data_IF_418767920144
#
_entry.id   IF_418767920144
#
_cell.length_a   1.000
_cell.length_b   1.000
_cell.length_c   1.000
_cell.angle_alpha   90.00
_cell.angle_beta   90.00
_cell.angle_gamma   90.00
#
_symmetry.space_group_name_H-M   'P 1'
#
loop_
_entity.id
_entity.type
_entity.pdbx_description
1 polymer ?
#
# COMPACT_ATOMS: atom_id res chain seq x y z
N UNK A 1 -4.07 -4.81 -10.28
CA UNK A 1 -3.59 -5.60 -9.21
C UNK A 1 -3.71 -6.79 -9.67
N UNK A 2 -4.46 -7.67 -10.01
CA UNK A 2 -4.93 -9.28 -9.84
C UNK A 2 -4.81 -9.68 -10.98
N UNK A 3 -3.69 -8.78 -12.10
CA UNK A 3 -3.51 -9.27 -13.25
C UNK A 3 -2.43 -10.72 -12.91
N UNK A 4 -2.91 -12.06 -13.72
CA UNK A 4 -1.86 -13.11 -13.26
C UNK A 4 -0.73 -12.87 -13.57
N UNK A 5 -0.07 -12.19 -15.05
CA UNK A 5 1.65 -11.94 -15.40
C UNK A 5 2.21 -10.84 -14.77
N UNK A 6 1.70 -10.16 -13.59
CA UNK A 6 2.49 -8.89 -13.03
C UNK A 6 3.44 -9.06 -12.19
N UNK A 7 4.43 -8.25 -12.35
CA UNK A 7 6.00 -8.39 -11.81
C UNK A 7 5.42 -8.16 -10.43
N UNK A 8 5.80 -8.67 -9.29
CA UNK A 8 6.01 -8.15 -8.09
C UNK A 8 6.28 -7.11 -7.49
N UNK A 9 7.48 -6.63 -8.43
CA UNK A 9 8.20 -5.31 -7.81
C UNK A 9 6.97 -4.89 -8.48
N UNK A 10 7.02 -4.33 -9.76
CA UNK A 10 5.61 -3.31 -10.04
C UNK A 10 4.15 -3.86 -9.23
N UNK A 11 3.92 -4.67 -8.53
CA UNK A 11 2.74 -4.65 -7.90
C UNK A 11 3.00 -4.04 -6.36
N UNK A 12 4.49 -3.99 -5.67
CA UNK A 12 4.76 -2.93 -4.65
C UNK A 12 4.75 -1.71 -5.31
N UNK A 13 5.04 -1.58 -6.20
CA UNK A 13 5.05 -0.05 -6.81
C UNK A 13 3.94 0.40 -7.24
N UNK A 14 2.78 0.02 -7.41
CA UNK A 14 1.64 0.12 -7.74
C UNK A 14 0.87 0.40 -6.44
N UNK A 15 1.11 -0.55 -5.30
CA UNK A 15 0.55 -0.02 -3.90
C UNK A 15 0.83 1.10 -3.25
N UNK A 16 2.13 1.32 -3.57
CA UNK A 16 3.20 2.45 -3.19
C UNK A 16 2.21 3.48 -3.96
N UNK A 17 2.32 3.89 -5.24
CA UNK A 17 1.32 4.85 -5.99
C UNK A 17 -0.05 5.09 -5.64
N UNK A 18 -0.81 3.87 -4.94
CA UNK A 18 -2.30 3.71 -4.92
C UNK A 18 -2.67 4.61 -3.38
N UNK A 19 -1.15 4.40 -2.91
CA UNK A 19 -1.21 4.77 -0.85
C UNK A 19 -0.95 6.31 -1.19
N UNK A 20 -0.09 6.61 -1.76
CA UNK A 20 0.12 8.00 -1.90
C UNK A 20 -1.16 9.03 -2.73
N UNK A 21 -2.16 8.19 -3.42
CA UNK A 21 -3.31 8.70 -4.32
C UNK A 21 -4.31 8.98 -2.73
N UNK A 22 -3.97 7.66 -2.38
CA UNK A 22 -5.49 8.17 -1.10
C UNK A 22 -5.08 9.51 0.27
N UNK A 23 -3.39 9.32 0.22
CA UNK A 23 -3.09 10.38 1.02
C UNK A 23 -3.30 11.77 0.60
N UNK A 24 -3.12 12.04 -0.39
CA UNK A 24 -3.53 13.05 -1.72
C UNK A 24 -5.02 13.23 -1.46
N UNK A 25 -5.97 12.61 -1.09
CA UNK A 25 -7.38 12.60 -1.18
C UNK A 25 -7.36 13.16 0.59
N UNK A 26 -6.70 13.38 1.23
CA UNK A 26 -7.26 13.28 2.76
C UNK A 26 -6.99 14.88 3.07
N UNK A 27 -7.46 15.52 2.19
CA UNK A 27 -7.83 17.28 2.18
C UNK A 27 -9.39 17.72 2.00
N UNK A 28 -9.27 18.90 2.28
CA UNK A 28 -10.87 19.62 2.46
C UNK A 28 -11.29 19.85 1.04
N UNK A 29 -10.72 20.29 0.02
CA UNK A 29 -10.43 20.49 -1.22
C UNK A 29 -10.98 19.29 -2.18
N UNK A 30 -10.19 18.04 -1.87
CA UNK A 30 -10.24 16.87 -2.40
C UNK A 30 -12.06 16.49 -2.18
N UNK A 31 -12.20 16.57 -0.21
CA UNK A 31 -13.99 16.63 -0.32
C UNK A 31 -14.68 17.47 -0.82
N UNK A 32 -14.43 18.60 -0.92
CA UNK A 32 -15.44 19.74 -1.75
C UNK A 32 -16.13 19.23 -2.83
N UNK A 33 -14.36 18.87 -3.94
CA UNK A 33 -14.89 17.51 -5.05
C UNK A 33 -16.05 17.26 -5.03
N UNK A 34 -15.96 16.20 -4.35
CA UNK A 34 -16.85 14.79 -4.12
C UNK A 34 -18.47 15.47 -3.42
N UNK A 35 -18.39 17.06 -2.11
CA UNK A 35 -19.43 17.38 -1.57
C UNK A 35 -20.40 18.32 -2.92
N UNK A 36 -19.27 18.42 -4.08
CA UNK A 36 -20.65 19.00 -4.95
C UNK A 36 -21.11 17.89 -6.24
N UNK A 37 -20.66 17.27 -6.20
CA UNK A 37 -20.72 16.19 -7.15
C UNK A 37 -22.08 15.28 -6.37
N UNK A 38 -21.88 15.20 -5.15
CA UNK A 38 -23.28 14.73 -4.28
C UNK A 38 -23.91 15.65 -4.00
N UNK A 39 -23.88 17.09 -4.04
CA UNK A 39 -25.11 18.18 -3.91
C UNK A 39 -25.99 17.81 -5.73
N UNK A 40 -25.14 17.89 -6.42
CA UNK A 40 -25.25 18.12 -7.86
C UNK A 40 -26.56 16.63 -8.66
N UNK A 41 -25.69 15.92 -7.60
CA UNK A 41 -26.66 14.16 -7.74
C UNK A 41 -27.84 14.18 -7.03
N UNK A 42 -28.09 14.86 -5.74
CA UNK A 42 -28.56 14.31 -4.66
C UNK A 42 -29.80 15.55 -4.71
N UNK A 43 -29.51 17.04 -4.96
CA UNK A 43 -30.05 18.38 -5.05
C UNK A 43 -30.04 18.95 -3.62
N UNK A 44 -30.40 18.20 -2.60
CA UNK A 44 -29.90 18.85 -0.92
C UNK A 44 -28.48 19.63 -0.98
N UNK A 45 -28.59 20.57 -0.56
CA UNK A 45 -27.06 21.38 0.09
C UNK A 45 -27.53 21.26 1.53
N UNK A 46 -28.73 21.18 2.40
CA UNK A 46 -28.17 21.33 3.63
C UNK A 46 -27.97 19.99 4.02
N UNK A 47 -27.20 19.78 5.13
CA UNK A 47 -27.08 19.19 6.18
C UNK A 47 -28.01 18.64 6.98
N UNK A 48 -28.55 17.53 7.12
CA UNK A 48 -29.69 16.82 7.68
C UNK A 48 -29.77 16.89 9.18
N UNK A 49 -29.88 17.80 10.42
CA UNK A 49 -29.55 18.00 11.59
C UNK A 49 -30.94 19.47 12.27
N UNK A 50 -31.94 19.50 11.51
CA UNK A 50 -32.32 20.17 11.82
C UNK A 50 -33.61 19.93 13.55
N UNK A 51 -33.09 18.17 13.31
CA UNK A 51 -34.28 18.14 14.47
C UNK A 51 -33.57 17.32 16.11
N UNK A 52 -31.65 17.46 16.13
CA UNK A 52 -30.90 17.16 17.25
C UNK A 52 -31.38 18.40 18.66
N UNK A 53 -31.76 17.44 19.75
CA UNK A 53 -31.61 18.52 20.47
C UNK A 53 -30.26 19.35 21.15
N UNK A 54 -29.68 19.92 21.00
CA UNK A 54 -28.63 20.96 21.95
C UNK A 54 -29.01 20.70 22.85
N UNK A 55 -27.49 19.44 23.52
CA UNK A 55 -27.50 19.98 25.11
C UNK A 55 -26.45 20.82 25.41
N UNK A 56 -27.16 21.57 26.02
CA UNK A 56 -26.71 22.79 27.01
C UNK A 56 -25.81 22.04 28.44
N UNK A 57 -24.59 22.26 28.48
CA UNK A 57 -24.06 22.25 29.42
C UNK A 57 -24.44 23.24 30.98
N UNK A 58 -24.45 22.63 32.03
CA UNK A 58 -24.12 23.31 33.36
C UNK A 58 -22.74 23.91 33.55
N UNK A 59 -22.70 25.07 33.36
CA UNK A 59 -21.42 25.76 33.52
C UNK A 59 -21.56 26.56 35.45
N UNK A 60 -19.95 26.09 35.64
CA UNK A 60 -20.19 26.69 37.12
C UNK A 60 -19.89 27.96 37.16
N UNK A 61 -20.08 29.29 38.15
CA UNK A 61 -19.77 30.23 38.77
C UNK A 61 -18.66 31.05 37.66
N UNK A 62 -17.33 29.54 37.63
CA UNK A 62 -15.71 29.91 37.38
C UNK A 62 -15.51 29.81 36.02
N UNK A 63 -16.47 28.73 35.21
CA UNK A 63 -15.96 28.63 34.17
C UNK A 63 -16.57 29.29 33.31
N UNK A 64 -15.82 29.63 32.03
CA UNK A 64 -16.20 30.31 30.80
C UNK A 64 -16.17 29.41 29.96
N UNK A 65 -17.33 29.83 28.46
CA UNK A 65 -17.13 28.43 27.95
C UNK A 65 -16.46 29.17 26.48
N UNK A 66 -15.34 30.18 26.36
CA UNK A 66 -15.26 30.48 25.41
C UNK A 66 -14.49 29.28 24.87
N UNK A 67 -14.29 28.51 25.57
CA UNK A 67 -13.26 27.23 24.64
C UNK A 67 -14.01 25.95 24.25
N UNK A 68 -15.21 25.86 23.81
CA UNK A 68 -16.21 24.81 23.27
C UNK A 68 -16.29 24.86 21.69
N UNK A 69 -15.19 24.69 21.24
CA UNK A 69 -15.46 24.17 19.92
C UNK A 69 -17.02 23.70 19.09
N UNK A 70 -17.62 24.33 18.79
CA UNK A 70 -18.52 23.88 17.57
C UNK A 70 -18.09 23.66 16.15
N UNK A 71 -17.96 22.41 16.07
CA UNK A 71 -17.72 22.12 14.50
C UNK A 71 -19.33 22.19 13.74
N UNK A 72 -19.08 22.55 12.82
CA UNK A 72 -19.96 22.73 12.00
C UNK A 72 -20.45 21.33 11.84
N UNK A 73 -21.81 20.86 10.93
CA UNK A 73 -22.17 19.68 11.01
C UNK A 73 -20.98 19.06 9.50
N UNK A 74 -20.70 19.87 8.90
CA UNK A 74 -19.76 19.62 7.18
C UNK A 74 -18.15 19.40 8.02
N UNK A 75 -17.72 19.99 9.22
CA UNK A 75 -16.79 19.50 9.69
C UNK A 75 -16.84 18.31 9.69
N UNK A 76 -18.10 18.19 10.75
CA UNK A 76 -18.59 16.80 11.36
C UNK A 76 -18.04 15.39 10.86
N UNK A 77 -18.96 15.28 9.63
CA UNK A 77 -18.95 14.87 8.02
C UNK A 77 -17.34 14.57 7.86
N UNK A 78 -16.91 15.54 7.28
CA UNK A 78 -15.04 15.58 6.65
C UNK A 78 -14.53 14.68 8.48
N UNK A 79 -14.68 15.06 9.46
CA UNK A 79 -13.50 14.73 9.96
C UNK A 79 -13.85 12.97 10.43
N UNK A 80 -15.12 12.56 10.73
CA UNK A 80 -15.86 11.50 11.13
C UNK A 80 -15.94 10.29 10.57
N UNK A 81 -15.85 10.94 9.37
CA UNK A 81 -16.50 9.80 8.24
C UNK A 81 -15.20 10.26 6.76
N UNK A 82 -15.35 11.20 6.43
CA UNK A 82 -14.62 11.05 5.34
C UNK A 82 -12.87 11.24 5.38
N UNK A 83 -12.27 11.08 6.71
CA UNK A 83 -10.89 11.00 7.00
C UNK A 83 -10.94 9.60 7.57
N UNK A 84 -11.84 9.68 8.46
CA UNK A 84 -11.99 7.69 8.70
C UNK A 84 -11.82 6.93 8.09
N UNK A 85 -12.44 7.09 6.82
CA UNK A 85 -12.33 6.12 5.77
C UNK A 85 -10.96 6.07 5.40
N UNK A 86 -10.65 7.43 4.70
CA UNK A 86 -8.91 7.42 4.03
C UNK A 86 -8.43 6.90 5.06
N UNK A 87 -8.57 6.73 6.09
CA UNK A 87 -7.51 6.46 7.15
C UNK A 87 -6.92 4.89 6.96
N UNK A 88 -8.33 4.33 7.11
CA UNK A 88 -8.82 3.36 7.38
C UNK A 88 -8.43 2.30 5.88
N UNK A 89 -8.59 2.74 4.97
CA UNK A 89 -8.53 2.20 3.62
C UNK A 89 -6.65 2.38 3.13
N UNK A 90 -6.43 3.05 3.47
CA UNK A 90 -4.63 3.58 3.80
C UNK A 90 -4.14 2.87 4.53
N UNK A 91 -4.05 2.66 5.83
CA UNK A 91 -3.92 1.50 6.81
C UNK A 91 -3.92 0.08 6.19
N UNK A 92 -5.20 -0.27 5.90
CA UNK A 92 -5.44 -1.50 4.73
C UNK A 92 -4.41 -1.77 3.52
N UNK A 93 -4.13 -0.82 3.19
CA UNK A 93 -3.05 -0.77 1.72
C UNK A 93 -2.06 -1.10 2.14
N UNK A 94 -1.75 -0.20 3.30
CA UNK A 94 -0.44 -0.51 3.89
C UNK A 94 -0.06 -1.82 4.48
N UNK A 95 -0.83 -2.05 5.15
CA UNK A 95 -0.92 -3.62 5.38
C UNK A 95 -0.55 -4.99 4.49
N UNK A 96 -0.92 -4.58 3.28
CA UNK A 96 -1.30 -5.43 2.00
C UNK A 96 -0.04 -5.28 1.52
N UNK A 97 0.91 -3.66 1.12
CA UNK A 97 1.49 -3.79 0.62
C UNK A 97 3.07 -4.30 1.89
N UNK A 98 3.03 -4.44 3.00
CA UNK A 98 4.07 -4.96 3.82
C UNK A 98 4.23 -6.52 4.05
N UNK A 99 2.97 -6.87 3.47
CA UNK A 99 3.65 -8.49 3.16
C UNK A 99 4.25 -8.81 1.76
N UNK A 100 3.84 -8.02 0.42
CA UNK A 100 4.37 -7.61 -0.55
C UNK A 100 6.06 -7.81 -0.74
N UNK A 101 6.69 -6.56 0.72
CA UNK A 101 7.78 -6.04 0.33
C UNK A 101 8.26 -6.84 1.71
N UNK A 102 7.49 -7.83 2.06
CA UNK A 102 8.54 -9.22 2.80
C UNK A 102 9.07 -9.76 1.84
N UNK A 103 7.84 -10.66 0.96
CA UNK A 103 7.90 -11.28 -0.18
C UNK A 103 9.43 -11.02 -1.09
N UNK A 104 9.19 -8.99 -1.24
CA UNK A 104 10.29 -8.85 -2.14
C UNK A 104 11.69 -9.06 -1.68
N UNK A 105 11.46 -8.52 -0.39
CA UNK A 105 13.24 -8.89 0.38
C UNK A 105 13.92 -10.22 0.24
N UNK A 106 13.07 -11.05 0.53
CA UNK A 106 13.35 -12.69 -0.31
C UNK A 106 13.78 -13.25 -1.13
N UNK A 107 13.04 -12.70 -2.23
CA UNK A 107 12.95 -13.01 -4.14
C UNK A 107 13.41 -12.04 -4.54
N UNK A 108 13.90 -10.41 -3.92
CA UNK A 108 14.14 -9.51 -5.19
C UNK A 108 15.15 -10.17 -5.96
N UNK A 109 16.65 -10.50 -5.58
CA UNK A 109 17.52 -10.99 -6.01
C UNK A 109 17.24 -11.85 -7.64
N UNK A 110 16.72 -12.67 -8.09
CA UNK A 110 15.86 -12.99 -8.97
C UNK A 110 15.04 -12.32 -10.17
N UNK A 111 14.78 -11.13 -9.50
CA UNK A 111 14.13 -9.98 -10.51
C UNK A 111 16.03 -8.96 -11.04
N UNK A 112 16.65 -9.47 -10.23
CA UNK A 112 17.94 -8.48 -11.25
C UNK A 112 19.32 -9.41 -11.31
N UNK A 113 18.75 -10.75 -11.75
CA UNK A 113 19.76 -11.55 -12.02
C UNK A 113 21.31 -11.49 -13.36
N UNK A 114 20.64 -10.47 -13.94
CA UNK A 114 21.53 -9.69 -14.61
C UNK A 114 22.44 -8.79 -14.19
N UNK A 115 22.01 -8.21 -13.51
CA UNK A 115 22.37 -6.74 -12.92
C UNK A 115 23.61 -6.79 -11.76
N UNK A 116 23.19 -8.06 -11.06
CA UNK A 116 23.79 -8.30 -9.69
C UNK A 116 25.01 -8.93 -10.06
N UNK A 117 26.23 -9.13 -9.04
CA UNK A 117 27.45 -10.24 -8.98
C UNK A 117 27.27 -11.42 -8.46
N UNK A 118 27.84 -12.16 -9.03
CA UNK A 118 27.58 -13.89 -7.93
C UNK A 118 27.84 -13.70 -6.59
N UNK A 119 28.90 -13.23 -6.15
CA UNK A 119 28.89 -13.42 -4.92
C UNK A 119 27.65 -12.33 -4.39
N UNK A 120 27.11 -11.64 -4.67
CA UNK A 120 25.56 -10.94 -4.29
C UNK A 120 24.67 -12.24 -4.66
N UNK A 121 24.71 -13.03 -5.73
CA UNK A 121 23.60 -13.73 -5.45
C UNK A 121 23.78 -15.18 -4.71
N UNK A 122 24.81 -15.70 -4.19
CA UNK A 122 25.17 -16.31 -3.04
C UNK A 122 24.88 -16.10 -1.79
N UNK A 123 25.06 -14.29 -1.37
CA UNK A 123 24.79 -14.05 0.00
C UNK A 123 23.07 -14.07 -0.22
N UNK A 124 22.16 -13.97 -0.95
CA UNK A 124 20.79 -13.74 -0.77
C UNK A 124 20.23 -14.87 -1.22
N UNK A 125 20.83 -16.02 -2.18
CA UNK A 125 20.53 -17.72 -1.57
C UNK A 125 20.51 -17.99 -0.68
N UNK A 126 21.58 -17.51 -0.14
CA UNK A 126 22.07 -18.42 1.84
C UNK A 126 20.88 -17.72 2.56
N UNK A 127 20.85 -16.39 2.28
CA UNK A 127 19.55 -16.09 3.00
C UNK A 127 17.61 -16.71 3.00
N UNK A 128 17.92 -16.68 2.21
CA UNK A 128 16.64 -17.42 1.27
C UNK A 128 16.75 -19.33 1.59
N UNK A 129 17.55 -19.94 1.61
CA UNK A 129 18.33 -20.89 2.17
C UNK A 129 17.78 -21.47 3.75
N UNK A 130 18.62 -20.44 4.10
CA UNK A 130 18.33 -20.28 5.67
C UNK A 130 16.46 -20.06 6.31
N UNK A 131 15.73 -19.31 5.38
CA UNK A 131 14.63 -18.37 5.50
C UNK A 131 13.57 -20.46 5.67
N UNK A 132 14.35 -21.19 4.25
CA UNK A 132 13.31 -22.35 4.16
C UNK A 132 14.18 -23.95 3.78
N UNK A 133 14.86 -24.05 5.48
CA UNK A 133 15.78 -25.39 4.79
C UNK A 133 15.24 -26.49 4.90
N UNK A 134 13.63 -26.80 5.04
CA UNK A 134 13.54 -27.69 4.35
C UNK A 134 12.80 -27.65 3.09
N UNK A 135 12.73 -26.69 2.71
CA UNK A 135 12.23 -26.83 1.53
C UNK A 135 13.23 -26.17 0.21
N UNK A 136 14.09 -26.29 0.52
CA UNK A 136 15.59 -25.89 -0.66
C UNK A 136 16.57 -26.75 -0.08
N UNK A 137 17.01 -27.75 -1.33
CA UNK A 137 18.18 -28.16 -1.20
C UNK A 137 19.74 -27.95 -0.85
N UNK A 138 20.76 -28.55 0.01
CA UNK A 138 21.62 -28.33 0.04
C UNK A 138 23.13 -27.26 -0.91
N UNK A 139 22.23 -27.87 -2.45
CA UNK A 139 23.11 -27.00 -3.76
C UNK A 139 22.00 -26.03 -3.89
N UNK A 140 21.42 -25.71 -3.75
CA UNK A 140 20.27 -24.44 -3.91
C UNK A 140 20.75 -23.29 -4.35
N UNK A 141 22.55 -23.10 -3.22
CA UNK A 141 23.14 -21.68 -3.87
C UNK A 141 24.17 -21.40 -5.05
N UNK A 142 24.65 -22.94 -5.31
CA UNK A 142 25.25 -23.05 -6.59
C UNK A 142 24.52 -23.36 -7.57
N UNK A 143 23.27 -23.40 -7.34
CA UNK A 143 22.64 -23.59 -8.65
C UNK A 143 22.23 -22.26 -8.88
N UNK A 144 21.69 -21.13 -8.21
CA UNK A 144 21.62 -20.19 -8.14
C UNK A 144 22.59 -19.03 -8.76
N UNK A 145 24.10 -19.26 -8.29
CA UNK A 145 25.08 -18.77 -8.83
C UNK A 145 25.34 -19.60 -10.27
N UNK A 146 25.14 -20.80 -11.13
CA UNK A 146 25.37 -21.42 -12.19
C UNK A 146 24.26 -21.06 -12.96
N UNK A 147 23.07 -21.01 -12.75
CA UNK A 147 21.82 -20.20 -13.09
C UNK A 147 21.88 -19.06 -13.99
N UNK A 148 22.28 -17.97 -13.09
CA UNK A 148 22.75 -16.61 -12.81
C UNK A 148 23.27 -16.10 -14.26
N UNK A 149 24.65 -17.40 -14.46
CA UNK A 149 25.62 -17.23 -15.22
C UNK A 149 24.87 -17.97 -17.17
N UNK A 150 24.06 -18.60 -16.73
CA UNK A 150 23.33 -19.23 -17.97
C UNK A 150 22.30 -17.87 -18.55
N UNK A 151 21.65 -17.39 -17.61
CA UNK A 151 20.97 -16.13 -17.67
C UNK A 151 21.95 -14.56 -18.14
N UNK A 152 22.69 -14.31 -18.01
CA UNK A 152 23.76 -13.76 -18.36
C UNK A 152 24.55 -13.94 -19.93
N UNK A 153 24.12 -15.56 -20.12
CA UNK A 153 24.66 -15.26 -21.29
C UNK A 153 23.76 -15.66 -22.80
N UNK A 154 22.55 -15.04 -22.21
CA UNK A 154 21.45 -14.73 -22.71
C UNK A 154 21.16 -13.33 -23.23
N UNK A 155 20.75 -13.03 -24.78
CA UNK A 155 21.62 -11.87 -25.15
C UNK A 155 20.31 -11.06 -24.67
N UNK A 156 18.97 -11.48 -24.45
CA UNK A 156 17.96 -10.65 -24.09
C UNK A 156 17.60 -10.92 -22.71
N UNK A 157 17.47 -9.81 -21.57
CA UNK A 157 16.76 -9.72 -20.47
C UNK A 157 15.38 -10.31 -20.70
N UNK A 158 15.43 -11.85 -20.02
CA UNK A 158 14.18 -12.55 -19.47
C UNK A 158 13.09 -11.67 -18.62
N UNK A 159 12.29 -12.20 -18.45
CA UNK A 159 11.68 -11.82 -17.27
C UNK A 159 11.55 -13.29 -16.42
N UNK A 160 10.75 -12.80 -14.84
CA UNK A 160 11.01 -14.18 -14.29
C UNK A 160 9.88 -15.13 -14.75
N UNK A 161 8.74 -14.93 -15.61
CA UNK A 161 7.54 -15.70 -16.17
C UNK A 161 8.74 -16.85 -17.05
N UNK A 162 9.42 -16.03 -17.91
CA UNK A 162 10.45 -16.17 -19.13
C UNK A 162 11.40 -17.57 -18.19
N UNK A 163 12.05 -17.17 -16.94
CA UNK A 163 12.99 -17.56 -16.13
C UNK A 163 12.39 -19.03 -16.04
N UNK A 164 10.99 -19.51 -16.11
CA UNK A 164 10.86 -20.69 -15.53
C UNK A 164 11.04 -21.88 -16.67
N UNK A 165 11.05 -21.18 -17.68
CA UNK A 165 10.86 -22.36 -19.46
C UNK A 165 11.89 -23.43 -19.25
N UNK A 166 13.67 -22.83 -18.15
CA UNK A 166 15.13 -23.40 -17.91
C UNK A 166 14.68 -24.43 -17.01
N UNK A 167 13.93 -24.52 -15.99
CA UNK A 167 13.75 -25.04 -15.00
C UNK A 167 12.59 -26.18 -14.88
N UNK A 168 12.71 -27.16 -16.07
CA UNK A 168 11.96 -27.96 -16.44
C UNK A 168 12.97 -28.96 -16.87
#
# INVERSE_FOLDING_TARGET
LQSVDIDLITVVELYQSLIHYIESLRNEDSFKILEDIAITKSGIKDYNDHNKRKRKRKIHIDENNDNEILFSERDYLIINTYYVILDKLSYELKKRKLAYDELVKKFFFFFKLHEITPAKVREDAEVLLKTYPNDLATCFVNECVQFQGHIKNIDVKLTTIQMLQFIR
#
